data_IF_557899741086
#
_entry.id   IF_557899741086
#
_cell.length_a   1.000
_cell.length_b   1.000
_cell.length_c   1.000
_cell.angle_alpha   90.00
_cell.angle_beta   90.00
_cell.angle_gamma   90.00
#
_symmetry.space_group_name_H-M   'P 1'
#
loop_
_entity.id
_entity.type
_entity.pdbx_description
1 polymer ?
#
# COMPACT_ATOMS: atom_id res chain seq x y z
N UNK A 1 3.56 11.05 -3.36
CA UNK A 1 2.18 12.39 -2.85
C UNK A 1 1.22 12.66 -4.18
N UNK A 2 2.43 13.90 -5.51
CA UNK A 2 1.62 14.40 -6.23
C UNK A 2 1.31 13.22 -7.11
N UNK A 3 2.12 11.93 -7.70
CA UNK A 3 1.06 11.00 -8.44
C UNK A 3 0.31 10.27 -7.66
N UNK A 4 0.09 9.73 -6.10
CA UNK A 4 -0.59 8.88 -5.95
C UNK A 4 -1.87 9.57 -5.78
N UNK A 5 -1.93 11.26 -5.70
CA UNK A 5 -2.95 12.14 -5.86
C UNK A 5 -3.94 12.02 -7.26
N UNK A 6 -3.22 12.02 -8.27
CA UNK A 6 -3.56 11.84 -9.12
C UNK A 6 -3.81 10.32 -9.71
N UNK A 7 -3.25 9.35 -9.27
CA UNK A 7 -3.85 8.08 -9.20
C UNK A 7 -5.43 7.62 -8.47
N UNK A 8 -5.61 8.44 -7.37
CA UNK A 8 -6.79 8.40 -6.99
C UNK A 8 -7.92 9.37 -7.92
N UNK A 9 -7.56 10.61 -8.05
CA UNK A 9 -8.03 11.30 -9.00
C UNK A 9 -8.47 10.84 -10.84
N UNK A 10 -8.45 9.62 -10.68
CA UNK A 10 -8.57 8.71 -12.09
C UNK A 10 -9.82 8.12 -11.44
N UNK A 11 -10.39 8.03 -10.48
CA UNK A 11 -11.63 7.09 -9.88
C UNK A 11 -12.66 8.46 -10.03
N UNK A 12 -12.36 10.14 -10.34
CA UNK A 12 -13.39 10.58 -10.54
C UNK A 12 -12.95 11.39 -11.62
N UNK A 13 -13.34 10.74 -12.94
CA UNK A 13 -13.37 11.16 -13.99
C UNK A 13 -14.35 12.79 -14.22
N UNK A 14 -13.72 13.71 -14.53
CA UNK A 14 -14.36 15.35 -15.05
C UNK A 14 -14.58 16.08 -13.56
N UNK A 15 -14.21 15.50 -12.48
CA UNK A 15 -13.94 16.29 -11.49
C UNK A 15 -12.50 16.19 -10.81
N UNK A 16 -11.48 15.78 -11.41
CA UNK A 16 -10.42 15.60 -11.08
C UNK A 16 -9.61 17.17 -9.96
N UNK A 17 -10.15 18.28 -10.99
CA UNK A 17 -9.60 19.56 -10.48
C UNK A 17 -9.74 19.97 -9.49
N UNK A 18 -11.47 19.48 -9.01
CA UNK A 18 -12.00 19.72 -7.44
C UNK A 18 -11.48 18.93 -6.10
N UNK A 19 -11.29 17.44 -6.80
CA UNK A 19 -10.50 16.35 -5.64
C UNK A 19 -9.25 16.47 -5.54
N UNK A 20 -8.63 17.31 -6.57
CA UNK A 20 -7.15 17.83 -6.38
C UNK A 20 -7.04 19.09 -5.02
N UNK A 21 -8.01 20.24 -5.23
CA UNK A 21 -8.07 21.12 -4.92
C UNK A 21 -8.77 21.04 -3.40
N UNK A 22 -9.49 20.00 -3.16
CA UNK A 22 -10.13 19.45 -2.36
C UNK A 22 -9.19 18.93 -1.28
N UNK A 23 -8.41 17.95 -1.75
CA UNK A 23 -7.41 17.03 -1.07
C UNK A 23 -6.31 18.13 -0.24
N UNK A 24 -6.05 19.39 -1.53
CA UNK A 24 -4.74 20.23 -1.06
C UNK A 24 -5.15 20.97 0.39
N UNK A 25 -6.71 21.38 0.36
CA UNK A 25 -6.49 21.96 1.36
C UNK A 25 -7.84 21.57 2.69
N UNK A 26 -7.52 19.78 2.59
CA UNK A 26 -8.29 18.76 3.62
C UNK A 26 -6.38 18.41 4.16
N UNK A 27 -6.09 18.91 5.03
CA UNK A 27 -4.86 17.92 5.85
C UNK A 27 -5.29 16.88 6.42
N UNK A 28 -6.46 16.49 6.35
CA UNK A 28 -6.83 14.57 7.35
C UNK A 28 -6.68 14.18 6.29
N UNK A 29 -7.02 14.55 4.70
CA UNK A 29 -7.60 13.76 3.66
C UNK A 29 -5.42 13.31 2.93
N UNK A 30 -5.19 14.14 3.02
CA UNK A 30 -3.92 13.97 3.35
C UNK A 30 -3.07 13.33 3.47
N UNK A 31 -3.36 12.95 5.09
CA UNK A 31 -2.92 12.33 6.10
C UNK A 31 -3.67 10.78 5.75
N UNK A 32 -4.70 10.27 5.33
CA UNK A 32 -4.91 8.88 4.88
C UNK A 32 -4.36 9.30 3.43
N UNK A 33 -4.03 9.46 2.64
CA UNK A 33 -3.29 9.28 1.47
C UNK A 33 -1.40 9.22 1.32
N UNK A 34 -1.06 9.67 3.10
CA UNK A 34 -0.03 9.83 3.35
C UNK A 34 0.57 8.01 3.66
N UNK A 35 0.07 8.01 4.45
CA UNK A 35 -0.57 6.96 5.62
C UNK A 35 0.23 5.43 4.62
N UNK A 36 -0.30 4.76 3.75
CA UNK A 36 0.08 3.82 3.23
C UNK A 36 1.23 4.06 2.73
N UNK A 37 1.43 5.31 1.97
CA UNK A 37 2.47 5.41 1.07
C UNK A 37 3.83 4.90 2.11
N UNK A 38 3.52 5.81 3.47
CA UNK A 38 4.70 6.17 3.90
C UNK A 38 5.48 4.50 4.74
N UNK A 39 3.87 3.70 4.93
CA UNK A 39 4.12 2.01 5.40
C UNK A 39 4.98 1.63 3.99
N UNK A 40 4.16 1.67 3.14
CA UNK A 40 5.39 0.78 2.06
C UNK A 40 6.46 1.26 2.18
N UNK A 41 6.71 2.68 2.18
CA UNK A 41 8.27 2.79 1.99
C UNK A 41 8.91 1.96 3.51
N UNK A 42 8.49 2.04 4.35
CA UNK A 42 9.19 1.88 5.71
C UNK A 42 9.29 0.08 5.53
N UNK A 43 8.24 -0.56 4.82
CA UNK A 43 8.48 -1.79 4.62
C UNK A 43 9.76 -2.25 3.35
N UNK A 44 9.64 -1.65 2.55
CA UNK A 44 10.98 -1.51 1.51
C UNK A 44 11.93 -1.50 2.37
N UNK A 45 12.39 -0.10 2.99
CA UNK A 45 13.32 0.31 3.90
C UNK A 45 13.95 -0.86 4.33
N UNK A 46 13.18 -1.91 5.15
CA UNK A 46 13.84 -2.80 6.04
C UNK A 46 13.36 -3.66 5.14
N UNK A 47 12.93 -4.39 4.44
CA UNK A 47 13.52 -5.28 3.17
C UNK A 47 15.14 -5.15 2.64
N UNK A 48 15.51 -3.44 2.20
CA UNK A 48 16.53 -3.19 1.73
C UNK A 48 17.58 -3.74 2.30
N UNK A 49 17.63 -3.58 3.90
CA UNK A 49 18.43 -4.22 5.15
C UNK A 49 18.37 -5.34 5.69
N UNK A 50 17.19 -6.02 5.00
CA UNK A 50 16.99 -7.44 5.51
C UNK A 50 17.68 -8.24 4.58
N UNK A 51 18.45 -9.29 5.32
CA UNK A 51 18.79 -10.64 4.41
C UNK A 51 17.83 -11.70 4.18
N UNK A 52 17.58 -11.38 2.70
CA UNK A 52 16.16 -12.10 2.31
C UNK A 52 16.87 -13.49 2.08
N UNK A 53 16.56 -14.88 1.75
CA UNK A 53 16.72 -16.30 1.28
C UNK A 53 15.48 -16.71 1.09
N UNK A 54 15.69 -16.87 -0.40
CA UNK A 54 14.15 -17.65 -0.67
C UNK A 54 14.60 -19.59 -0.07
N UNK A 55 13.27 -19.89 0.16
CA UNK A 55 12.96 -21.41 -0.06
C UNK A 55 11.75 -21.74 -0.67
N UNK A 56 11.76 -22.64 -1.67
CA UNK A 56 11.10 -23.20 -2.68
C UNK A 56 10.55 -24.39 -1.52
N UNK A 57 8.91 -24.48 -1.87
CA UNK A 57 8.06 -24.82 -1.22
C UNK A 57 6.98 -25.31 -2.29
N UNK A 58 6.16 -26.67 -2.22
CA UNK A 58 4.98 -26.65 -2.80
C UNK A 58 3.78 -26.69 -2.55
N UNK A 59 2.85 -26.14 -3.73
CA UNK A 59 1.82 -25.45 -3.59
C UNK A 59 1.16 -26.30 -1.82
N UNK A 60 1.16 -27.65 -1.83
CA UNK A 60 0.16 -28.33 -0.46
C UNK A 60 0.82 -27.91 1.00
N UNK A 61 2.26 -27.60 0.59
CA UNK A 61 3.01 -27.26 1.43
C UNK A 61 2.33 -25.92 2.16
N UNK A 62 2.39 -24.61 1.44
CA UNK A 62 2.23 -23.37 1.46
C UNK A 62 0.67 -23.63 1.75
N UNK A 63 -0.35 -24.01 1.62
CA UNK A 63 -1.57 -24.42 1.22
C UNK A 63 -1.70 -24.74 2.91
N UNK A 64 -1.04 -25.30 3.22
CA UNK A 64 -1.25 -25.76 4.82
C UNK A 64 -0.76 -24.89 6.36
N UNK A 65 0.67 -24.61 5.33
CA UNK A 65 1.05 -23.51 6.24
C UNK A 65 -0.24 -22.61 5.89
N UNK A 66 -0.66 -22.18 5.22
CA UNK A 66 -1.54 -20.78 5.66
C UNK A 66 -2.98 -21.06 6.30
N UNK A 67 -3.33 -22.60 6.21
CA UNK A 67 -4.49 -22.70 7.19
C UNK A 67 -4.64 -22.97 8.52
N UNK A 68 -3.00 -23.40 9.01
CA UNK A 68 -2.39 -23.82 10.30
C UNK A 68 -2.64 -22.12 10.76
N UNK A 69 -2.21 -21.00 10.35
CA UNK A 69 -2.34 -19.44 10.79
C UNK A 69 -3.89 -18.68 10.76
N UNK A 70 -4.95 -19.49 10.38
CA UNK A 70 -6.23 -18.91 10.75
C UNK A 70 -6.97 -20.03 11.70
N UNK A 71 -6.36 -21.15 11.99
CA UNK A 71 -6.85 -22.10 13.47
C UNK A 71 -5.98 -20.95 14.77
N UNK A 72 -5.23 -20.76 14.87
CA UNK A 72 -4.85 -19.79 15.91
C UNK A 72 -5.67 -18.20 16.22
#
# INVERSE_FOLDING_TARGET
MTQAIMEQARQYPGQERQFFEFIQKNEQMQQQIRAPLFEDKVVDYVFEQAIVTEKEVTKNVLQKAVESLEEE
#
